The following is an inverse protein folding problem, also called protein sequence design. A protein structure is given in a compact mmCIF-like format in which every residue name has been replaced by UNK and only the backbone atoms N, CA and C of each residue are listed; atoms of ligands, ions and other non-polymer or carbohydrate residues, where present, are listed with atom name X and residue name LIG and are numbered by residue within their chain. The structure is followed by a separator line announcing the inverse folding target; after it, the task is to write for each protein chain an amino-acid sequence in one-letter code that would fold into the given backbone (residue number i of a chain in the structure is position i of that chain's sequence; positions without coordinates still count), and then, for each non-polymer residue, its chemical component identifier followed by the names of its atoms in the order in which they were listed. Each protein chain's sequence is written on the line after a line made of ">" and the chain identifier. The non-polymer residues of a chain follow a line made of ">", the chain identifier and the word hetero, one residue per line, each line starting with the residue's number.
data_IF_015761315621
#
_entry.id   IF_015761315621
#
_cell.length_a   1.000
_cell.length_b   1.000
_cell.length_c   1.000
_cell.angle_alpha   90.00
_cell.angle_beta   90.00
_cell.angle_gamma   90.00
#
_symmetry.space_group_name_H-M   'P 1'
#
loop_
_entity.id
_entity.type
_entity.pdbx_description
1 polymer ?
#
# COMPACT_ATOMS: atom_id res chain seq x y z
N UNK A 1 -11.65 -10.81 6.17
CA UNK A 1 -11.69 -11.47 6.98
C UNK A 1 -11.04 -11.75 7.86
N UNK A 2 -9.63 -12.32 7.45
CA UNK A 2 -8.54 -12.94 7.81
C UNK A 2 -8.12 -11.77 8.82
N UNK A 3 -8.05 -10.70 8.46
CA UNK A 3 -7.58 -8.93 9.16
C UNK A 3 -8.42 -8.85 10.35
N UNK A 4 -9.28 -9.27 10.53
CA UNK A 4 -10.46 -8.80 11.73
C UNK A 4 -10.36 -9.58 12.15
N UNK A 5 -10.29 -10.82 11.98
CA UNK A 5 -9.98 -12.28 12.95
C UNK A 5 -8.88 -12.22 13.79
N UNK A 6 -7.47 -11.74 13.42
CA UNK A 6 -6.29 -11.79 13.91
C UNK A 6 -6.04 -10.05 14.82
N UNK A 7 -6.94 -9.39 14.48
CA UNK A 7 -7.43 -7.94 15.18
C UNK A 7 -8.07 -8.19 16.26
N UNK A 8 -9.15 -9.13 16.21
CA UNK A 8 -9.86 -9.36 17.53
C UNK A 8 -9.22 -10.39 17.97
N UNK A 9 -7.56 -10.76 18.13
CA UNK A 9 -6.56 -11.09 19.21
C UNK A 9 -6.47 -13.39 18.98
N UNK A 10 -7.67 -13.51 17.97
CA UNK A 10 -7.24 -14.71 17.44
C UNK A 10 -5.83 -14.94 16.83
N UNK A 11 -5.25 -16.25 17.38
CA UNK A 11 -3.89 -16.39 16.61
C UNK A 11 -4.16 -17.58 15.85
N UNK A 12 -2.70 -18.20 15.46
CA UNK A 12 -2.28 -18.94 13.93
C UNK A 12 -3.28 -20.71 14.31
N UNK A 13 -3.20 -20.73 15.94
CA UNK A 13 -4.06 -21.64 16.23
C UNK A 13 -5.56 -21.74 15.99
N UNK A 14 -6.11 -20.94 16.08
CA UNK A 14 -7.98 -20.61 15.58
C UNK A 14 -8.17 -21.18 14.46
N UNK A 15 -9.33 -22.40 14.34
CA UNK A 15 -9.22 -22.99 13.48
C UNK A 15 -10.09 -21.53 12.33
N UNK A 16 -10.93 -20.45 12.74
CA UNK A 16 -11.26 -19.94 11.36
C UNK A 16 -10.22 -19.43 11.02
N UNK A 17 -9.12 -19.32 11.93
CA UNK A 17 -7.93 -18.30 11.12
C UNK A 17 -7.08 -19.10 10.23
N UNK A 18 -6.77 -20.39 10.67
CA UNK A 18 -6.42 -21.82 9.67
C UNK A 18 -6.73 -21.77 8.63
N UNK A 19 -7.98 -21.99 8.56
CA UNK A 19 -9.23 -21.91 7.07
C UNK A 19 -9.00 -21.07 6.11
N UNK A 20 -9.29 -19.85 6.84
CA UNK A 20 -8.78 -18.39 6.09
C UNK A 20 -7.58 -18.08 5.57
N UNK A 21 -6.25 -18.79 5.95
CA UNK A 21 -5.36 -18.94 5.58
C UNK A 21 -4.57 -19.73 4.19
N UNK A 22 -5.39 -21.14 4.84
CA UNK A 22 -5.44 -22.08 3.81
C UNK A 22 -6.05 -21.63 2.45
N UNK A 23 -7.27 -20.90 2.38
CA UNK A 23 -8.31 -20.37 1.43
C UNK A 23 -7.19 -19.19 0.44
N UNK A 24 -6.49 -18.94 1.41
CA UNK A 24 -5.45 -17.61 0.56
C UNK A 24 -4.42 -17.99 0.42
N UNK A 25 -3.85 -19.10 0.87
CA UNK A 25 -3.05 -19.53 0.24
C UNK A 25 -3.47 -20.92 -0.84
N UNK A 26 -4.31 -21.03 -1.11
CA UNK A 26 -4.86 -22.10 -2.44
C UNK A 26 -5.09 -20.96 -3.67
N UNK A 27 -4.94 -21.74 -4.86
CA UNK A 27 -5.09 -21.63 -5.85
C UNK A 27 -6.13 -20.61 -6.53
N UNK A 28 -7.12 -20.70 -5.78
CA UNK A 28 -8.36 -20.15 -6.52
C UNK A 28 -8.63 -18.78 -5.47
N UNK A 29 -7.64 -18.82 -5.06
CA UNK A 29 -7.33 -16.68 -4.72
C UNK A 29 -6.46 -15.98 -5.10
N UNK A 30 -6.22 -16.31 -6.09
CA UNK A 30 -5.49 -15.27 -6.87
C UNK A 30 -5.82 -13.68 -7.04
N UNK A 31 -5.62 -12.68 -6.62
CA UNK A 31 -6.13 -11.56 -6.96
C UNK A 31 -6.11 -11.30 -8.12
N UNK A 32 -6.88 -10.31 -9.08
CA UNK A 32 -6.14 -9.67 -10.32
C UNK A 32 -6.21 -7.91 -10.25
N UNK A 33 -6.84 -7.47 -8.78
CA UNK A 33 -7.13 -6.00 -8.38
C UNK A 33 -6.45 -6.04 -7.09
N UNK A 34 -6.27 -4.18 -7.31
CA UNK A 34 -5.40 -3.85 -6.02
C UNK A 34 -5.45 -3.68 -5.09
N UNK A 35 -6.64 -3.43 -4.81
CA UNK A 35 -7.40 -4.18 -3.44
C UNK A 35 -7.09 -5.73 -3.01
N UNK A 36 -7.80 -6.27 -4.07
CA UNK A 36 -7.19 -7.94 -3.84
C UNK A 36 -5.70 -8.41 -3.21
N UNK A 37 -4.70 -7.59 -4.22
CA UNK A 37 -3.42 -7.96 -4.17
C UNK A 37 -2.75 -7.36 -2.26
N UNK A 38 -3.70 -6.16 -2.26
CA UNK A 38 -2.86 -5.16 -1.19
C UNK A 38 -3.26 -6.05 0.18
N UNK A 39 -4.28 -6.43 0.26
CA UNK A 39 -5.18 -6.74 1.13
C UNK A 39 -4.88 -8.32 1.37
N UNK A 40 -4.54 -8.93 0.15
CA UNK A 40 -4.21 -10.06 0.65
C UNK A 40 -2.31 -10.23 1.22
N UNK A 41 -1.79 -9.33 0.59
CA UNK A 41 -0.39 -9.22 1.05
C UNK A 41 -0.57 -8.74 2.54
N UNK A 42 -1.46 -7.81 2.90
CA UNK A 42 -1.52 -6.98 4.59
C UNK A 42 -1.94 -9.01 5.43
N UNK A 43 -3.03 -9.23 4.87
CA UNK A 43 -3.78 -10.55 5.79
C UNK A 43 -2.14 -11.63 5.80
N UNK A 44 -1.61 -11.50 5.02
CA UNK A 44 -0.85 -12.77 5.34
C UNK A 44 0.78 -12.47 5.84
N UNK A 45 0.61 -10.78 5.59
CA UNK A 45 1.63 -9.79 6.66
C UNK A 45 1.47 -10.05 7.88
N UNK A 46 0.35 -10.05 8.38
CA UNK A 46 -0.32 -9.77 9.65
C UNK A 46 -0.33 -11.18 10.54
N UNK A 47 -0.36 -12.34 9.94
CA UNK A 47 -0.37 -13.68 10.39
C UNK A 47 0.95 -14.29 10.61
N UNK A 48 2.06 -13.85 9.78
CA UNK A 48 3.51 -13.61 10.42
C UNK A 48 3.57 -15.03 10.65
N UNK A 49 3.23 -16.01 9.75
CA UNK A 49 3.54 -17.69 9.76
C UNK A 49 4.98 -17.97 9.47
N UNK A 50 6.20 -17.42 10.15
CA UNK A 50 7.45 -17.71 10.03
C UNK A 50 7.75 -17.17 8.53
N UNK A 51 8.24 -18.25 7.57
CA UNK A 51 8.86 -17.87 6.39
C UNK A 51 7.86 -18.13 5.43
N UNK A 52 6.46 -18.84 5.76
CA UNK A 52 5.92 -19.76 4.91
C UNK A 52 5.28 -18.61 3.77
N UNK A 53 5.17 -17.69 4.16
CA UNK A 53 4.49 -16.41 3.28
C UNK A 53 5.40 -15.31 2.35
N UNK A 54 6.55 -15.40 2.79
CA UNK A 54 7.66 -14.83 2.65
C UNK A 54 7.71 -14.57 0.52
N UNK A 55 7.93 -15.48 0.30
CA UNK A 55 7.86 -16.07 -1.34
C UNK A 55 6.17 -15.63 -2.04
N UNK A 56 5.27 -15.88 -1.12
CA UNK A 56 4.39 -15.15 -1.90
C UNK A 56 3.86 -14.03 -1.35
N UNK A 57 4.62 -13.09 -0.50
CA UNK A 57 3.88 -11.92 -0.04
C UNK A 57 4.79 -11.00 -1.41
N UNK A 58 6.46 -11.46 -1.86
CA UNK A 58 7.43 -10.76 -2.73
C UNK A 58 6.81 -11.25 -4.09
N UNK A 59 6.16 -12.46 -4.71
CA UNK A 59 5.43 -12.09 -5.78
C UNK A 59 4.16 -11.06 -5.86
N UNK A 60 3.19 -10.82 -5.12
CA UNK A 60 2.12 -10.30 -4.68
C UNK A 60 2.73 -8.48 -4.61
N UNK A 61 3.80 -7.79 -3.51
CA UNK A 61 4.40 -7.02 -4.07
C UNK A 61 4.89 -6.31 -5.49
N UNK A 62 5.70 -7.72 -6.15
CA UNK A 62 6.17 -7.39 -7.62
C UNK A 62 5.23 -7.26 -8.72
N UNK A 63 4.07 -7.93 -8.37
CA UNK A 63 2.67 -7.44 -8.85
C UNK A 63 1.83 -5.78 -8.48
N UNK A 64 2.10 -5.22 -7.28
CA UNK A 64 2.05 -3.79 -7.46
C UNK A 64 2.98 -3.32 -7.69
N UNK A 65 4.34 -3.35 -8.10
CA UNK A 65 5.38 -2.87 -8.51
C UNK A 65 5.44 -2.22 -9.52
N UNK A 66 4.62 -3.58 -10.44
CA UNK A 66 4.80 -3.75 -11.69
C UNK A 66 3.60 -2.84 -12.57
N UNK A 67 2.43 -2.89 -10.88
CA UNK A 67 0.53 -2.91 -11.94
C UNK A 67 0.72 -0.74 -11.40
N UNK A 68 2.17 -0.10 -11.04
CA UNK A 68 2.19 1.50 -10.89
C UNK A 68 2.27 2.02 -12.09
N UNK A 69 1.30 3.08 -12.14
CA UNK A 69 1.38 4.11 -13.18
C UNK A 69 2.76 5.12 -13.39
N UNK A 70 3.46 4.47 -14.42
CA UNK A 70 4.52 4.94 -14.78
C UNK A 70 5.13 6.49 -15.32
N UNK A 71 3.43 7.38 -15.78
CA UNK A 71 4.08 8.43 -16.76
C UNK A 71 2.47 8.70 -16.91
N UNK A 72 2.41 10.51 -16.42
CA UNK A 72 1.16 11.01 -16.76
C UNK A 72 0.27 11.57 -15.55
N UNK A 73 -1.02 12.31 -15.47
CA UNK A 73 -1.12 13.09 -14.48
C UNK A 73 -1.39 11.56 -13.17
N UNK A 74 -1.51 10.83 -13.57
CA UNK A 74 -2.00 9.70 -12.47
C UNK A 74 -0.39 8.75 -12.17
N UNK A 75 0.55 9.36 -12.76
CA UNK A 75 2.12 8.92 -12.31
C UNK A 75 2.16 8.78 -10.59
N UNK A 76 2.50 7.54 -9.97
CA UNK A 76 2.54 7.07 -8.64
C UNK A 76 1.38 6.38 -8.11
N UNK A 77 0.26 6.53 -9.04
CA UNK A 77 -0.86 5.64 -8.54
C UNK A 77 -0.78 4.67 -9.29
N UNK A 78 -2.39 3.66 -8.77
CA UNK A 78 -2.47 2.36 -9.46
C UNK A 78 -4.26 2.43 -9.75
N UNK A 79 -4.21 1.66 -10.53
CA UNK A 79 -5.49 1.15 -11.03
C UNK A 79 -6.01 0.26 -10.45
N UNK A 80 -7.34 -0.01 -10.27
CA UNK A 80 -8.60 -0.47 -10.15
C UNK A 80 -7.79 -2.25 -10.38
N UNK A 81 -7.82 -2.29 -11.87
CA UNK A 81 -6.95 -3.81 -12.43
C UNK A 81 -5.49 -3.99 -12.70
N UNK A 82 -4.67 -4.60 -13.09
CA UNK A 82 -3.77 -4.57 -13.95
C UNK A 82 -3.96 -4.77 -15.29
N UNK A 83 -5.27 -5.40 -15.57
CA UNK A 83 -5.59 -5.88 -16.75
C UNK A 83 -5.53 -4.19 -18.06
N UNK A 84 -4.75 -4.54 -19.26
CA UNK A 84 -4.85 -3.15 -20.28
C UNK A 84 -6.04 -3.03 -20.16
N UNK A 85 -6.88 -1.99 -20.64
CA UNK A 85 -8.47 -1.24 -20.37
C UNK A 85 -9.12 -1.77 -20.10
N UNK A 86 -8.93 -1.98 -18.49
CA UNK A 86 -9.75 -2.67 -17.24
C UNK A 86 -9.55 -1.12 -16.06
N UNK A 87 -9.32 -0.05 -16.73
CA UNK A 87 -9.19 0.43 -15.65
C UNK A 87 -9.23 2.34 -15.97
N UNK A 88 -9.35 2.98 -14.87
CA UNK A 88 -10.57 4.62 -15.13
C UNK A 88 -8.55 5.65 -15.37
N UNK A 89 -7.63 4.72 -15.54
CA UNK A 89 -6.47 6.02 -15.23
C UNK A 89 -6.02 5.72 -14.08
N UNK A 90 -6.37 4.91 -12.81
CA UNK A 90 -5.72 5.00 -11.37
C UNK A 90 -6.51 6.16 -10.59
N UNK A 91 -6.83 5.86 -9.43
CA UNK A 91 -7.11 6.60 -8.46
C UNK A 91 -6.42 6.67 -7.04
N UNK A 92 -6.65 7.55 -6.30
CA UNK A 92 -6.26 7.86 -4.97
C UNK A 92 -6.33 6.68 -3.69
N UNK A 93 -7.54 6.32 -3.70
CA UNK A 93 -8.01 4.84 -3.01
C UNK A 93 -7.54 4.03 -3.21
N UNK A 94 -7.11 2.87 -4.97
CA UNK A 94 -5.71 2.26 -5.07
C UNK A 94 -5.11 2.76 -5.13
N UNK A 95 -4.51 3.47 -4.98
CA UNK A 95 -3.18 4.83 -4.52
C UNK A 95 -2.81 3.82 -3.31
N UNK A 96 -3.67 4.29 -2.14
CA UNK A 96 -3.37 4.12 -0.69
C UNK A 96 -3.42 2.86 -0.42
N UNK A 97 -4.27 1.67 -1.19
CA UNK A 97 -4.47 0.55 -0.41
C UNK A 97 -3.17 -0.12 -0.92
N UNK A 98 -2.60 -0.32 -2.64
CA UNK A 98 -1.56 -0.36 -3.03
C UNK A 98 -0.44 0.04 -2.08
N UNK A 99 0.08 1.27 -1.41
CA UNK A 99 0.62 1.78 -0.65
C UNK A 99 0.85 1.13 0.91
N UNK A 100 -0.36 0.48 1.23
CA UNK A 100 -0.46 0.11 2.68
C UNK A 100 0.04 -1.59 2.62
N UNK A 101 -0.30 -2.21 1.54
CA UNK A 101 0.17 -3.23 1.06
C UNK A 101 1.41 -3.70 0.58
N UNK A 102 1.86 -2.58 -0.11
CA UNK A 102 3.46 -2.52 -0.68
C UNK A 102 4.51 -2.52 1.16
N UNK A 103 3.53 -1.71 2.08
CA UNK A 103 4.77 -1.19 3.33
C UNK A 103 4.49 -2.29 4.35
N UNK A 104 3.54 -3.60 4.39
CA UNK A 104 3.40 -4.69 4.89
C UNK A 104 4.33 -5.73 4.11
N UNK A 105 4.58 -5.60 2.98
CA UNK A 105 5.39 -6.49 2.24
C UNK A 105 6.91 -6.34 3.03
N UNK A 106 7.53 -4.83 2.72
CA UNK A 106 8.43 -4.42 2.81
C UNK A 106 8.41 -4.71 4.84
N UNK A 107 7.66 -4.29 5.67
CA UNK A 107 8.20 -5.02 6.88
C UNK A 107 8.26 -6.49 7.05
N UNK A 108 7.42 -7.48 6.19
CA UNK A 108 7.81 -8.82 5.58
C UNK A 108 8.73 -9.19 5.07
N UNK A 109 10.12 -8.48 4.94
CA UNK A 109 10.80 -8.73 4.49
C UNK A 109 11.17 -8.84 2.82
N UNK A 110 9.79 -8.30 2.12
CA UNK A 110 9.91 -8.05 0.77
C UNK A 110 10.62 -6.58 0.37
N UNK A 111 11.19 -7.27 -0.77
CA UNK A 111 12.15 -6.05 -1.26
C UNK A 111 11.03 -4.88 -2.43
N UNK A 112 10.89 -4.03 -1.97
CA UNK A 112 10.45 -2.76 -2.65
C UNK A 112 11.53 -1.73 -3.55
N UNK A 113 11.39 -1.82 -4.85
CA UNK A 113 11.98 -0.67 -5.30
C UNK A 113 12.17 1.03 -4.88
N UNK A 114 13.00 1.45 -4.51
CA UNK A 114 12.62 3.27 -3.86
C UNK A 114 12.07 3.65 -4.93
N UNK A 115 11.86 3.65 -6.07
CA UNK A 115 11.35 4.57 -7.19
C UNK A 115 9.67 4.36 -6.69
N UNK A 116 9.33 3.59 -6.25
CA UNK A 116 7.63 2.85 -6.12
C UNK A 116 8.00 4.16 -5.01
N UNK A 117 8.13 4.27 -4.13
CA UNK A 117 7.75 4.93 -2.97
C UNK A 117 7.96 6.55 -3.54
N UNK A 118 9.12 6.99 -4.37
CA UNK A 118 9.19 7.91 -4.53
C UNK A 118 8.19 8.49 -5.74
N UNK A 119 7.97 7.90 -6.50
CA UNK A 119 6.54 8.37 -7.85
C UNK A 119 5.06 8.43 -6.97
N UNK A 120 4.92 7.78 -6.13
CA UNK A 120 3.77 8.36 -4.86
C UNK A 120 3.77 8.97 -4.26
N UNK A 121 5.14 9.55 -3.84
CA UNK A 121 5.15 10.85 -2.90
C UNK A 121 4.90 11.53 -3.65
N UNK A 122 6.12 11.76 -4.79
CA UNK A 122 5.48 12.88 -5.50
C UNK A 122 3.39 13.67 -6.39
N UNK A 123 3.08 12.10 -6.33
CA UNK A 123 1.79 12.21 -6.99
C UNK A 123 0.92 12.53 -5.84
N UNK A 124 1.07 12.18 -4.38
CA UNK A 124 0.61 12.97 -3.51
C UNK A 124 0.75 14.29 -3.41
N UNK A 125 2.12 14.81 -2.82
CA UNK A 125 2.41 16.04 -2.38
C UNK A 125 1.84 17.18 -4.02
N UNK A 126 1.74 16.76 -5.02
CA UNK A 126 1.97 17.98 -5.78
C UNK A 126 0.48 17.72 -5.96
N UNK A 127 -0.86 16.81 -5.75
CA UNK A 127 -2.37 16.75 -5.37
C UNK A 127 -2.62 17.72 -4.58
N UNK A 128 -1.77 17.60 -3.13
CA UNK A 128 -2.54 18.08 -2.04
C UNK A 128 -2.81 19.66 -2.44
N UNK A 129 -3.95 20.31 -2.14
CA UNK A 129 -5.17 21.29 -1.80
C UNK A 129 -4.73 22.15 -1.09
N UNK A 130 -4.87 23.54 -1.29
CA UNK A 130 -4.48 24.73 -0.59
C UNK A 130 -4.49 24.64 1.10
N UNK A 131 -5.90 23.81 1.37
CA UNK A 131 -5.93 24.06 2.77
C UNK A 131 -5.33 22.95 3.26
N UNK A 132 -4.21 21.83 2.50
CA UNK A 132 -3.23 21.01 3.50
C UNK A 132 -4.03 19.70 3.11
N UNK A 133 -5.56 19.42 2.51
CA UNK A 133 -5.90 18.25 2.52
C UNK A 133 -5.94 17.75 0.67
N UNK A 134 -6.74 16.31 0.61
CA UNK A 134 -6.89 16.03 -0.47
C UNK A 134 -8.49 16.03 -0.37
N UNK A 135 -8.62 15.48 -1.74
CA UNK A 135 -10.32 15.46 -2.91
C UNK A 135 -10.02 14.04 -3.26
N UNK A 136 -11.50 13.80 -3.65
CA UNK A 136 -11.05 12.50 -4.07
C UNK A 136 -10.68 12.52 -5.71
N UNK A 137 -11.60 13.49 -6.41
CA UNK A 137 -11.23 13.39 -7.88
C UNK A 137 -10.03 14.71 -7.81
N UNK A 138 -9.08 14.14 -9.23
CA UNK A 138 -7.71 15.14 -9.44
C UNK A 138 -8.26 16.75 -9.38
N UNK A 139 -6.96 17.63 -9.04
CA UNK A 139 -6.97 19.04 -9.41
C UNK A 139 -8.24 19.82 -8.65
N UNK A 140 -8.12 20.58 -7.78
CA UNK A 140 -8.55 21.86 -7.59
C UNK A 140 -10.32 22.18 -7.52
N UNK A 141 -11.06 20.73 -7.81
CA UNK A 141 -12.17 21.29 -8.11
C UNK A 141 -13.20 21.51 -6.83
N UNK A 142 -14.61 22.09 -7.14
CA UNK A 142 -15.46 22.72 -6.46
C UNK A 142 -16.03 21.79 -4.84
N UNK A 143 -15.52 20.45 -5.29
CA UNK A 143 -15.58 19.41 -3.87
C UNK A 143 -14.55 19.38 -3.11
N UNK A 144 -14.14 20.69 -1.90
CA UNK A 144 -12.61 20.63 -1.13
C UNK A 144 -12.34 19.02 -1.07
N UNK A 145 -11.48 19.60 0.27
CA UNK A 145 -11.25 18.37 0.95
C UNK A 145 -11.81 17.54 1.71
N UNK A 146 -11.71 15.95 1.50
CA UNK A 146 -12.23 15.36 2.43
C UNK A 146 -11.69 14.45 3.43
N UNK A 147 -12.38 14.14 4.68
CA UNK A 147 -11.16 13.78 5.77
C UNK A 147 -10.40 12.73 5.37
N UNK A 148 -11.16 11.68 4.71
CA UNK A 148 -10.98 10.62 4.70
C UNK A 148 -9.87 10.50 3.68
N UNK A 149 -9.96 11.41 2.52
CA UNK A 149 -8.79 11.81 1.55
C UNK A 149 -7.60 12.20 2.28
N UNK A 150 -7.74 13.00 3.50
CA UNK A 150 -6.26 13.51 4.01
C UNK A 150 -5.94 13.11 4.98
N UNK A 151 -6.75 11.69 5.59
CA UNK A 151 -6.06 10.53 6.36
C UNK A 151 -5.35 9.98 5.50
N UNK A 152 -6.08 9.54 3.93
CA UNK A 152 -5.07 8.84 2.87
C UNK A 152 -3.80 9.53 2.93
N UNK A 153 -3.87 10.51 2.47
CA UNK A 153 -2.88 11.45 2.14
C UNK A 153 -1.72 11.57 2.84
N UNK A 154 -2.00 11.75 3.86
CA UNK A 154 -1.17 12.14 5.12
C UNK A 154 -0.46 10.55 5.84
N UNK A 155 -1.22 9.85 5.60
CA UNK A 155 -0.77 8.39 5.54
C UNK A 155 0.29 7.53 4.87
N UNK A 156 -0.14 8.03 3.68
CA UNK A 156 0.69 8.26 2.47
C UNK A 156 2.19 8.74 2.57
N UNK A 157 1.77 9.69 3.13
CA UNK A 157 3.47 10.95 2.97
C UNK A 157 4.11 10.03 4.39
N UNK A 158 3.72 9.90 4.96
CA UNK A 158 4.29 9.31 6.53
C UNK A 158 5.12 7.85 6.29
N UNK A 159 4.41 6.75 5.18
CA UNK A 159 4.89 5.97 5.14
C UNK A 159 6.12 6.09 3.94
N UNK A 160 5.78 6.74 2.80
CA UNK A 160 6.71 7.13 1.60
C UNK A 160 8.26 7.39 2.46
N UNK A 161 7.79 8.43 3.21
CA UNK A 161 9.10 9.21 4.22
C UNK A 161 9.81 7.80 4.47
N UNK A 162 9.02 7.55 5.31
CA UNK A 162 10.05 6.03 6.35
C UNK A 162 10.70 5.36 5.64
N UNK A 163 10.26 5.39 4.17
CA UNK A 163 10.68 3.75 3.55
C UNK A 163 11.68 4.66 2.84
N UNK A 164 11.85 5.86 2.22
CA UNK A 164 12.64 6.86 1.73
C UNK A 164 14.31 7.52 2.72
N UNK A 165 13.64 7.43 4.30
CA UNK A 165 14.80 7.61 4.89
C UNK A 165 16.19 7.03 4.36
N UNK A 166 17.26 7.75 4.24
CA UNK A 166 18.50 7.36 4.44
C UNK A 166 19.15 6.80 5.40
N UNK A 167 20.04 6.02 5.70
CA UNK A 167 20.63 6.33 7.26
C UNK A 167 21.80 7.61 7.41
N UNK A 168 22.10 7.87 6.50
CA UNK A 168 22.59 10.03 6.20
C UNK A 168 21.85 10.61 6.43
N UNK A 169 20.54 10.48 6.69
CA UNK A 169 19.08 11.48 7.14
C UNK A 169 19.28 11.66 8.64
N UNK A 170 19.99 10.49 9.19
CA UNK A 170 20.15 10.87 10.69
C UNK A 170 21.48 11.18 11.21
N UNK A 171 21.12 12.35 11.73
CA UNK A 171 22.27 12.74 12.84
C UNK A 171 23.02 11.62 14.03
N UNK A 172 24.08 11.71 13.65
CA UNK A 172 25.14 10.89 14.23
C UNK A 172 24.38 10.21 15.95
N UNK A 173 23.97 10.80 16.58
CA UNK A 173 22.88 10.76 17.73
C UNK A 173 21.58 9.79 17.12
N UNK A 174 21.01 9.34 16.46
CA UNK A 174 20.07 8.34 15.80
C UNK A 174 18.48 9.58 15.90
N UNK A 175 19.27 10.74 15.88
CA UNK A 175 17.79 11.52 15.94
C UNK A 175 17.41 11.88 14.82
N UNK A 176 16.07 12.41 13.67
CA UNK A 176 15.68 12.10 12.47
C UNK A 176 15.96 14.22 12.53
N UNK A 177 16.15 14.21 11.09
CA UNK A 177 16.28 16.00 11.20
C UNK A 177 14.69 16.44 11.03
N UNK A 178 14.91 17.51 12.28
CA UNK A 178 13.62 18.44 12.52
C UNK A 178 13.16 18.55 11.53
N UNK A 179 12.16 18.36 11.49
CA UNK A 179 10.82 18.97 9.52
C UNK A 179 11.05 20.54 10.28
#
# INVERSE_FOLDING_TARGET
>A
MLLALLNSGMTLEDEPVQRALEFLRGPYSQPSETYGVALKISALATAKDGRRDRGRIQTLADLLQKGQIGAGPNAGLWDYSFRPGGGGGGDRSNGQFAILGLRDAAYSGALVDRRVWEKTRKHWLRFQNGDGGWSYTGGGGDLGSSGSMTVAGIATLQITSAMLRDEKDLHPDGRPPLL
#
